data_IF_105622615190
#
_entry.id   IF_105622615190
#
_cell.length_a   1.000
_cell.length_b   1.000
_cell.length_c   1.000
_cell.angle_alpha   90.00
_cell.angle_beta   90.00
_cell.angle_gamma   90.00
#
_symmetry.space_group_name_H-M   'P 1'
#
loop_
_entity.id
_entity.type
_entity.pdbx_description
1 polymer ?
#
# COMPACT_ATOMS: atom_id res chain seq x y z
N UNK A 1 0.36 32.54 11.60
CA UNK A 1 2.17 31.96 12.45
C UNK A 1 3.02 31.48 11.59
N UNK A 2 4.22 32.40 11.21
CA UNK A 2 4.92 32.23 10.06
C UNK A 2 5.66 30.99 10.40
N UNK A 3 5.47 29.79 10.05
CA UNK A 3 6.21 28.51 10.56
C UNK A 3 7.28 28.62 10.21
N UNK A 4 8.85 28.99 10.71
CA UNK A 4 10.05 29.06 11.02
C UNK A 4 10.44 27.54 10.12
N UNK A 5 11.05 27.63 8.47
CA UNK A 5 11.66 26.53 7.84
C UNK A 5 12.37 25.92 8.56
N UNK A 6 12.66 25.95 9.73
CA UNK A 6 13.30 24.79 10.68
C UNK A 6 13.53 23.38 10.28
N UNK A 7 15.14 22.78 10.13
CA UNK A 7 15.28 21.84 9.44
C UNK A 7 15.37 20.53 10.12
N UNK A 8 14.88 19.53 9.91
CA UNK A 8 15.30 18.47 10.97
C UNK A 8 16.22 17.88 10.84
N UNK A 9 16.93 18.39 11.55
CA UNK A 9 18.46 18.08 11.50
C UNK A 9 18.96 16.95 11.49
N UNK A 10 18.44 16.19 12.78
CA UNK A 10 18.74 14.59 13.42
C UNK A 10 18.03 13.64 11.80
N UNK A 11 17.14 13.66 11.62
CA UNK A 11 16.19 13.25 10.64
C UNK A 11 17.15 13.48 9.26
N UNK A 12 17.70 14.77 8.75
CA UNK A 12 18.56 15.09 7.59
C UNK A 12 19.93 14.33 7.52
N UNK A 13 20.50 14.74 8.50
CA UNK A 13 21.85 13.69 8.44
C UNK A 13 21.80 12.08 8.60
N UNK A 14 20.20 11.77 9.43
CA UNK A 14 20.19 10.06 9.42
C UNK A 14 19.77 9.80 7.52
N UNK A 15 18.98 10.25 7.36
CA UNK A 15 18.14 10.06 5.36
C UNK A 15 19.61 10.44 4.51
N UNK A 16 20.41 10.89 5.07
CA UNK A 16 21.60 11.59 3.97
C UNK A 16 22.78 10.54 4.12
N UNK A 17 23.05 10.01 5.60
CA UNK A 17 24.44 9.58 6.11
C UNK A 17 24.22 8.10 5.65
N UNK A 18 22.76 7.10 5.69
CA UNK A 18 22.66 6.05 5.77
C UNK A 18 22.37 5.27 4.23
N UNK A 19 22.11 6.28 3.45
CA UNK A 19 22.48 5.37 2.04
C UNK A 19 24.01 5.63 1.53
N UNK A 20 24.89 6.88 1.81
CA UNK A 20 26.26 7.03 1.77
C UNK A 20 27.03 5.88 2.28
N UNK A 21 26.62 5.61 3.98
CA UNK A 21 27.59 4.57 4.43
C UNK A 21 27.13 3.38 3.77
N UNK A 22 25.62 3.20 3.97
CA UNK A 22 25.22 1.55 3.53
C UNK A 22 25.53 1.30 2.06
N UNK A 23 25.55 2.24 0.62
CA UNK A 23 26.30 2.16 -0.42
C UNK A 23 27.79 2.10 -0.10
N UNK A 24 28.78 2.89 -0.02
CA UNK A 24 30.07 2.82 0.01
C UNK A 24 30.73 1.78 1.34
N UNK A 25 30.04 1.85 2.00
CA UNK A 25 30.36 0.45 3.40
C UNK A 25 30.33 -0.97 2.67
N UNK A 26 29.36 -1.00 1.94
CA UNK A 26 29.10 -2.45 1.21
C UNK A 26 29.82 -2.69 -0.04
N UNK A 27 30.05 -1.72 -0.83
CA UNK A 27 31.08 -1.87 -1.45
C UNK A 27 32.59 -2.11 -0.90
N UNK A 28 32.65 -1.13 -0.12
CA UNK A 28 34.04 -1.49 0.68
C UNK A 28 34.40 -3.08 1.42
N UNK A 29 33.34 -3.25 1.77
CA UNK A 29 33.46 -4.56 2.49
C UNK A 29 33.55 -5.78 0.97
N UNK A 30 32.85 -5.62 -0.02
CA UNK A 30 33.06 -6.58 -1.14
C UNK A 30 34.13 -6.68 -1.52
N UNK A 31 34.73 -5.61 -1.45
CA UNK A 31 36.47 -5.26 -2.79
C UNK A 31 37.36 -5.71 -1.52
N UNK A 32 36.81 -5.70 0.14
CA UNK A 32 38.38 -6.46 0.63
C UNK A 32 38.41 -7.79 1.39
N UNK A 33 36.91 -8.05 1.72
CA UNK A 33 36.89 -9.38 2.26
C UNK A 33 35.81 -10.05 1.78
N UNK A 34 34.71 -9.68 0.94
CA UNK A 34 33.66 -10.21 0.62
C UNK A 34 32.35 -10.25 1.38
N UNK A 35 31.09 -10.58 1.23
CA UNK A 35 29.85 -10.35 2.40
C UNK A 35 29.85 -11.95 2.09
N UNK A 36 29.57 -12.68 3.29
CA UNK A 36 28.96 -14.33 3.15
C UNK A 36 27.54 -14.18 2.79
N UNK A 37 27.00 -15.06 2.05
CA UNK A 37 25.79 -15.62 1.96
C UNK A 37 25.51 -15.52 2.71
N UNK A 38 25.22 -15.65 4.33
CA UNK A 38 24.31 -16.06 5.26
C UNK A 38 24.11 -14.52 5.46
N UNK A 39 24.74 -13.30 5.25
CA UNK A 39 24.45 -11.81 5.59
C UNK A 39 23.80 -11.64 4.42
N UNK A 40 23.83 -11.72 3.39
CA UNK A 40 22.90 -11.55 2.23
C UNK A 40 21.10 -12.09 2.42
N UNK A 41 21.23 -13.40 2.99
CA UNK A 41 19.87 -14.15 3.47
C UNK A 41 19.44 -13.32 4.68
N UNK A 42 19.81 -12.60 5.59
CA UNK A 42 19.73 -12.30 6.89
C UNK A 42 19.23 -10.55 6.38
N UNK A 43 20.15 -9.88 5.48
CA UNK A 43 19.68 -8.70 4.15
C UNK A 43 18.21 -9.10 4.35
N UNK A 44 18.07 -10.18 3.14
CA UNK A 44 16.53 -10.23 2.38
C UNK A 44 15.34 -10.50 3.71
N UNK A 45 15.74 -11.08 4.68
CA UNK A 45 15.22 -11.58 5.80
C UNK A 45 14.64 -10.03 6.16
N UNK A 46 15.37 -9.35 6.61
CA UNK A 46 15.33 -8.04 7.18
C UNK A 46 14.20 -7.31 6.40
N UNK A 47 15.12 -7.51 5.11
CA UNK A 47 14.06 -6.12 4.05
C UNK A 47 12.39 -6.39 3.96
N UNK A 48 12.46 -8.02 3.95
CA UNK A 48 11.21 -8.32 3.59
C UNK A 48 9.94 -8.52 4.93
N UNK A 49 10.82 -8.83 5.98
CA UNK A 49 10.22 -8.57 7.60
C UNK A 49 9.74 -7.17 7.96
N UNK A 50 10.53 -6.00 7.67
CA UNK A 50 10.50 -4.74 7.81
C UNK A 50 9.61 -4.19 7.07
N UNK A 51 9.46 -4.22 5.64
CA UNK A 51 8.31 -3.87 4.54
C UNK A 51 7.38 -4.57 4.70
N UNK A 52 6.79 -5.92 5.28
CA UNK A 52 5.52 -6.09 5.50
C UNK A 52 4.84 -6.02 6.62
N UNK A 53 6.18 -4.94 7.86
CA UNK A 53 5.71 -4.29 9.11
C UNK A 53 5.08 -3.50 8.62
N UNK A 54 5.44 -2.27 8.04
CA UNK A 54 5.08 -1.13 7.61
C UNK A 54 3.37 -0.97 6.86
N UNK A 55 3.44 -2.08 5.57
CA UNK A 55 2.50 -2.95 4.68
C UNK A 55 0.96 -3.15 5.54
N UNK A 56 1.63 -4.41 6.04
CA UNK A 56 0.46 -5.44 6.82
C UNK A 56 0.06 -4.74 8.28
N UNK A 57 1.72 -4.50 9.19
CA UNK A 57 1.22 -3.69 10.39
C UNK A 57 0.74 -1.97 10.50
N UNK A 58 1.58 -1.56 10.39
CA UNK A 58 1.46 0.29 10.56
C UNK A 58 0.59 0.93 9.50
N UNK A 59 0.56 0.14 8.55
CA UNK A 59 -0.48 0.42 7.20
C UNK A 59 -1.70 -0.24 7.56
N UNK A 60 -2.14 -1.32 6.96
CA UNK A 60 -3.10 -2.02 6.91
C UNK A 60 -3.90 -2.13 8.68
N UNK A 61 -3.38 -2.75 9.45
CA UNK A 61 -3.73 -3.21 10.71
C UNK A 61 -3.55 -2.08 11.45
N UNK A 62 -2.86 -1.25 11.86
CA UNK A 62 -3.01 0.28 12.93
C UNK A 62 -3.55 1.07 11.92
N UNK A 63 -3.40 1.35 10.96
CA UNK A 63 -3.80 2.72 10.75
C UNK A 63 -5.76 2.57 9.79
N UNK A 64 -5.67 1.52 9.27
CA UNK A 64 -6.90 0.95 8.53
C UNK A 64 -7.57 0.37 9.10
N UNK A 65 -7.51 -0.43 10.62
CA UNK A 65 -8.00 -1.51 10.63
C UNK A 65 -8.84 -2.49 9.91
N UNK A 66 -7.96 -2.78 8.84
CA UNK A 66 -8.18 -3.69 7.84
C UNK A 66 -9.00 -5.24 8.78
N UNK A 67 -8.21 -5.62 9.57
CA UNK A 67 -8.36 -6.87 10.18
C UNK A 67 -8.21 -6.64 11.53
N UNK A 68 -7.97 -7.68 12.72
CA UNK A 68 -7.89 -8.14 13.55
C UNK A 68 -6.32 -9.08 13.70
N UNK A 69 -5.60 -8.99 14.36
CA UNK A 69 -4.66 -9.53 14.53
C UNK A 69 -4.20 -10.13 15.89
N UNK A 70 -3.64 -11.68 16.20
CA UNK A 70 -3.12 -11.97 17.48
C UNK A 70 -2.31 -11.53 18.06
N UNK A 71 -1.80 -11.14 19.49
CA UNK A 71 -0.84 -10.64 19.67
C UNK A 71 0.84 -11.07 19.54
N UNK A 72 1.24 -12.47 19.12
CA UNK A 72 2.15 -12.39 18.29
C UNK A 72 2.82 -11.61 17.45
N UNK A 73 1.20 -11.71 15.72
CA UNK A 73 1.74 -11.02 14.68
C UNK A 73 1.59 -9.58 15.05
N UNK A 74 0.85 -8.76 16.05
CA UNK A 74 1.18 -7.75 16.27
C UNK A 74 2.41 -7.19 16.87
N UNK A 75 3.07 -7.91 17.60
CA UNK A 75 4.11 -7.74 18.38
C UNK A 75 5.18 -7.75 16.68
N UNK A 76 5.55 -8.92 16.42
CA UNK A 76 6.23 -8.76 14.83
C UNK A 76 6.17 -7.89 14.39
N UNK A 77 4.93 -6.93 14.06
CA UNK A 77 4.31 -5.80 13.09
C UNK A 77 5.09 -4.44 13.77
N UNK A 78 4.90 -4.29 15.59
CA UNK A 78 5.68 -3.32 16.32
C UNK A 78 7.18 -3.10 16.26
N UNK A 79 7.51 -4.42 16.24
CA UNK A 79 9.20 -4.28 16.30
C UNK A 79 9.45 -4.41 15.13
N UNK A 80 9.22 -5.31 14.57
CA UNK A 80 10.09 -5.38 12.88
C UNK A 80 9.65 -4.03 12.22
N UNK A 81 8.46 -3.51 12.25
CA UNK A 81 8.44 -1.77 12.13
C UNK A 81 9.16 -1.03 12.42
N UNK A 82 9.49 -0.75 13.76
CA UNK A 82 10.48 -0.11 14.14
C UNK A 82 12.14 -0.18 13.50
N UNK A 83 11.98 -1.37 12.90
CA UNK A 83 13.71 -1.29 11.91
C UNK A 83 13.38 -0.51 11.03
N UNK A 84 12.07 -0.03 10.57
CA UNK A 84 12.23 1.47 9.39
C UNK A 84 12.79 2.01 9.50
N UNK A 85 12.66 2.91 10.28
CA UNK A 85 12.93 4.17 11.36
C UNK A 85 12.09 5.20 10.95
N UNK A 86 10.81 4.89 10.03
CA UNK A 86 9.45 5.73 10.00
C UNK A 86 8.70 6.21 10.77
N UNK A 87 9.03 6.37 12.40
CA UNK A 87 8.30 6.77 13.09
C UNK A 87 7.83 5.74 14.07
N UNK A 88 7.28 6.09 15.31
CA UNK A 88 6.06 5.16 15.93
C UNK A 88 4.97 4.46 14.90
N UNK A 89 4.26 3.49 15.19
CA UNK A 89 3.31 3.02 15.19
C UNK A 89 2.13 4.18 15.34
N UNK A 90 1.94 4.79 16.43
CA UNK A 90 0.95 5.84 16.59
C UNK A 90 1.56 7.31 15.51
N UNK A 91 2.52 7.71 15.54
CA UNK A 91 3.23 9.14 14.85
C UNK A 91 2.67 8.40 13.29
N UNK A 92 3.38 7.26 12.60
CA UNK A 92 3.27 7.13 11.19
C UNK A 92 1.22 6.64 10.82
N UNK A 93 0.59 6.03 12.05
CA UNK A 93 -0.72 5.90 11.41
C UNK A 93 -1.60 7.01 11.78
N UNK A 94 -0.96 8.43 12.98
CA UNK A 94 -2.03 9.55 12.79
C UNK A 94 -1.27 10.48 11.57
N UNK A 95 -0.18 10.45 10.93
CA UNK A 95 0.17 10.70 9.70
C UNK A 95 -0.62 10.25 8.69
N UNK A 96 -0.73 8.76 8.49
CA UNK A 96 -1.52 8.24 7.31
C UNK A 96 -3.10 8.68 7.18
N UNK A 97 -3.51 8.54 7.91
CA UNK A 97 -4.75 8.85 8.65
C UNK A 97 -4.89 10.35 8.20
N UNK A 98 -4.02 11.33 8.56
CA UNK A 98 -4.48 12.50 7.76
C UNK A 98 -4.06 12.43 6.37
N UNK A 99 -3.26 12.40 5.83
CA UNK A 99 -2.69 11.86 4.43
C UNK A 99 -4.57 11.26 3.60
N UNK A 100 -4.85 10.08 3.90
CA UNK A 100 -6.10 9.49 3.58
C UNK A 100 -7.23 10.55 3.56
N UNK A 101 -7.39 11.30 5.03
CA UNK A 101 -8.46 12.61 5.49
C UNK A 101 -8.17 14.31 4.13
N UNK A 102 -7.08 14.33 3.65
CA UNK A 102 -6.58 15.38 2.99
C UNK A 102 -5.82 15.24 1.72
N UNK A 103 -6.05 14.27 1.24
CA UNK A 103 -4.85 13.97 0.21
C UNK A 103 -5.15 14.51 -0.71
N UNK A 104 -3.91 15.04 -1.42
CA UNK A 104 -3.37 16.13 -2.32
C UNK A 104 -3.73 17.31 -2.28
N UNK A 105 -4.31 17.72 -0.60
CA UNK A 105 -4.94 18.91 -0.07
C UNK A 105 -3.12 19.71 0.59
N UNK A 106 -3.42 21.29 1.26
CA UNK A 106 -1.94 21.27 2.17
C UNK A 106 -1.80 20.52 3.38
N UNK A 107 -3.25 20.06 4.06
CA UNK A 107 -3.12 19.61 5.28
C UNK A 107 -1.88 18.58 5.26
N UNK A 108 -1.47 17.62 3.87
CA UNK A 108 -1.29 16.33 3.73
C UNK A 108 0.29 16.76 3.89
N UNK A 109 0.75 16.04 4.29
CA UNK A 109 2.13 16.04 5.04
C UNK A 109 3.02 15.91 3.68
N UNK A 110 2.48 15.04 2.93
CA UNK A 110 3.72 14.70 1.58
C UNK A 110 2.93 14.43 0.18
N UNK A 111 1.92 15.38 0.79
CA UNK A 111 1.23 15.30 -0.71
C UNK A 111 1.58 15.70 -2.00
N UNK A 112 1.80 14.90 -3.22
CA UNK A 112 2.56 14.98 -4.61
C UNK A 112 1.84 16.62 -5.47
N UNK A 113 1.25 17.20 -4.80
CA UNK A 113 0.95 18.57 -6.01
C UNK A 113 1.85 19.69 -5.08
N UNK A 114 2.78 19.13 -4.02
CA UNK A 114 4.03 19.80 -3.99
C UNK A 114 5.29 19.89 -4.30
N UNK A 115 5.07 19.11 -5.05
CA UNK A 115 6.16 18.24 -5.94
C UNK A 115 6.81 16.99 -5.66
N UNK A 116 7.26 16.44 -7.14
CA UNK A 116 7.31 15.02 -6.95
C UNK A 116 8.59 14.69 -5.75
N UNK A 117 9.59 15.75 -5.35
CA UNK A 117 10.77 15.42 -4.31
C UNK A 117 10.16 16.06 -3.07
N UNK A 118 9.35 16.42 -3.10
CA UNK A 118 8.29 16.83 -2.16
C UNK A 118 7.63 15.59 -1.28
N UNK A 119 6.89 14.80 -1.95
CA UNK A 119 6.05 13.76 -1.52
C UNK A 119 7.07 12.40 -1.26
N UNK A 120 8.28 12.29 -1.95
CA UNK A 120 9.32 11.28 -2.07
C UNK A 120 10.11 11.68 -0.85
N UNK A 121 10.57 12.47 -0.20
CA UNK A 121 11.84 12.37 0.91
C UNK A 121 11.62 14.08 1.32
N UNK A 122 11.70 15.09 0.94
CA UNK A 122 11.95 16.46 0.94
C UNK A 122 10.26 16.64 1.99
N UNK A 123 9.56 16.56 2.47
CA UNK A 123 8.89 16.70 3.63
C UNK A 123 9.42 16.20 4.80
N UNK A 124 9.93 15.08 4.75
CA UNK A 124 10.67 14.79 6.04
C UNK A 124 12.03 15.34 6.79
N UNK A 125 12.69 16.98 6.05
CA UNK A 125 13.44 17.21 6.09
C UNK A 125 12.81 18.60 7.00
N UNK A 126 11.57 19.00 6.83
CA UNK A 126 11.16 19.82 7.70
C UNK A 126 11.02 19.74 9.20
N UNK A 127 11.12 20.63 10.18
CA UNK A 127 10.90 20.18 11.66
C UNK A 127 9.34 19.96 11.47
N UNK A 128 8.78 19.06 12.34
CA UNK A 128 7.68 18.45 12.23
C UNK A 128 7.39 17.88 14.08
N UNK A 129 8.29 18.48 14.86
CA UNK A 129 8.02 18.45 16.37
C UNK A 129 7.28 18.89 17.08
N UNK A 130 6.63 19.87 16.52
CA UNK A 130 5.41 20.70 16.56
C UNK A 130 4.23 20.31 16.49
N UNK A 131 4.09 18.80 15.88
CA UNK A 131 2.87 18.23 15.70
C UNK A 131 2.80 17.12 16.42
N UNK A 132 1.41 17.32 17.46
CA UNK A 132 1.30 15.65 18.15
C UNK A 132 0.17 15.05 17.25
N UNK A 133 0.60 13.34 17.28
CA UNK A 133 -0.06 12.71 16.89
C UNK A 133 -1.87 12.80 16.74
N UNK A 134 -2.74 13.19 16.15
CA UNK A 134 -3.93 13.28 16.62
C UNK A 134 -4.65 12.27 15.57
N UNK A 135 -5.83 11.82 16.07
CA UNK A 135 -6.71 10.94 15.01
C UNK A 135 -6.48 9.68 15.41
N UNK A 136 -5.82 9.26 16.52
CA UNK A 136 -5.10 7.70 16.88
C UNK A 136 -5.19 6.98 18.39
N UNK A 137 -6.49 8.02 18.92
CA UNK A 137 -6.99 7.48 20.41
C UNK A 137 -7.24 5.80 20.05
N UNK A 138 -7.59 5.61 19.62
CA UNK A 138 -7.65 3.65 19.52
C UNK A 138 -6.39 3.17 19.76
N UNK A 139 -5.39 3.40 19.51
CA UNK A 139 -3.97 3.00 19.37
C UNK A 139 -2.93 3.41 20.33
N UNK A 140 -3.92 4.71 21.64
CA UNK A 140 -3.37 4.63 22.90
C UNK A 140 -3.54 3.45 23.77
N UNK A 141 -4.85 3.04 23.38
CA UNK A 141 -5.29 1.82 24.46
C UNK A 141 -4.33 0.18 23.84
N UNK A 142 -4.09 0.12 23.10
CA UNK A 142 -2.63 -0.68 23.08
C UNK A 142 -1.59 -1.11 23.76
N UNK A 143 -1.17 -1.74 25.22
CA UNK A 143 -0.24 -1.85 25.79
C UNK A 143 1.56 -1.49 24.98
N UNK A 144 1.27 -2.26 23.48
CA UNK A 144 2.29 -2.40 23.22
C UNK A 144 3.06 -1.43 21.94
N UNK A 145 2.04 -0.86 21.68
CA UNK A 145 1.97 0.19 20.99
C UNK A 145 1.96 1.93 21.71
N UNK A 146 1.54 1.67 22.83
CA UNK A 146 2.15 2.48 23.75
C UNK A 146 3.52 2.51 24.29
N UNK A 147 4.17 1.66 24.42
CA UNK A 147 5.41 0.59 24.97
C UNK A 147 6.70 1.32 24.07
N UNK A 148 6.14 0.92 22.24
CA UNK A 148 7.08 0.98 21.72
C UNK A 148 6.82 2.60 21.09
N UNK A 149 5.92 3.82 21.42
CA UNK A 149 6.16 4.41 20.98
C UNK A 149 6.98 5.82 22.39
N UNK A 150 6.91 5.23 23.46
CA UNK A 150 7.67 5.54 24.49
C UNK A 150 9.05 5.57 24.62
N UNK A 151 9.52 4.13 23.59
CA UNK A 151 10.77 3.32 23.91
C UNK A 151 11.13 3.83 22.31
N UNK A 152 10.48 4.43 20.88
CA UNK A 152 11.05 4.23 19.94
C UNK A 152 12.40 3.95 19.94
N UNK A 153 13.23 5.13 20.16
CA UNK A 153 14.59 5.15 19.02
C UNK A 153 15.05 3.98 20.04
N UNK A 154 15.02 3.45 21.04
CA UNK A 154 15.44 2.25 22.12
C UNK A 154 15.14 0.79 21.03
N UNK A 155 13.92 0.72 20.86
CA UNK A 155 13.41 -0.40 19.73
C UNK A 155 13.61 0.09 18.36
N UNK A 156 14.21 1.07 17.75
CA UNK A 156 14.06 1.49 16.67
C UNK A 156 15.70 0.89 16.16
N UNK A 157 16.61 1.39 17.47
CA UNK A 157 18.29 1.35 16.93
C UNK A 157 18.41 -0.36 17.35
N UNK A 158 17.77 -0.96 18.20
CA UNK A 158 17.93 -1.96 18.51
C UNK A 158 17.97 -3.15 17.42
N UNK A 159 16.44 -3.00 16.90
CA UNK A 159 15.77 -4.17 15.90
C UNK A 159 16.48 -3.51 14.26
N UNK A 160 16.89 -2.50 13.96
CA UNK A 160 17.67 -2.43 12.59
C UNK A 160 18.76 -2.48 13.00
N UNK A 161 19.82 -2.10 14.55
CA UNK A 161 21.61 -2.20 13.95
C UNK A 161 21.67 -3.27 14.98
N UNK A 162 21.54 -3.15 16.35
CA UNK A 162 22.23 -4.22 16.89
C UNK A 162 21.61 -5.49 16.96
N UNK A 163 20.36 -5.77 16.70
CA UNK A 163 19.84 -7.09 16.45
C UNK A 163 20.39 -7.66 15.20
N UNK A 164 20.26 -6.99 13.65
CA UNK A 164 21.29 -7.51 12.19
C UNK A 164 23.04 -7.56 12.70
N UNK A 165 23.37 -7.02 13.81
CA UNK A 165 24.93 -7.04 13.73
C UNK A 165 24.98 -8.28 14.82
N UNK A 166 24.63 -8.89 15.94
CA UNK A 166 24.41 -9.46 16.43
C UNK A 166 24.02 -11.54 15.39
N UNK A 167 23.03 -11.16 14.76
CA UNK A 167 23.12 -11.95 13.79
C UNK A 167 23.66 -12.23 13.34
N UNK A 168 24.42 -11.37 12.21
CA UNK A 168 25.63 -11.50 11.74
C UNK A 168 26.88 -12.39 12.09
N UNK A 169 27.03 -12.06 13.56
CA UNK A 169 28.03 -11.92 14.42
C UNK A 169 27.85 -13.59 14.93
N UNK A 170 26.78 -14.36 14.47
CA UNK A 170 26.84 -15.57 15.07
C UNK A 170 27.68 -16.58 13.76
N UNK A 171 28.10 -15.91 12.61
CA UNK A 171 28.97 -16.53 11.50
C UNK A 171 30.40 -15.30 11.58
N UNK A 172 30.24 -14.83 12.40
CA UNK A 172 31.84 -13.26 12.46
C UNK A 172 31.88 -12.68 11.79
N UNK A 173 30.35 -12.03 11.06
CA UNK A 173 29.99 -10.94 10.13
C UNK A 173 29.44 -10.02 10.74
N UNK A 174 30.35 -9.57 12.39
CA UNK A 174 29.32 -8.15 12.94
C UNK A 174 29.50 -6.87 11.53
N UNK A 175 30.27 -6.64 10.73
CA UNK A 175 30.10 -4.89 10.46
C UNK A 175 29.66 -5.70 9.32
N UNK A 176 29.21 -6.75 8.62
CA UNK A 176 28.26 -6.87 7.91
C UNK A 176 26.69 -6.48 8.07
N UNK A 177 26.45 -7.24 9.20
CA UNK A 177 24.96 -6.82 10.28
C UNK A 177 24.63 -5.69 9.90
N UNK A 178 26.05 -4.92 10.76
CA UNK A 178 25.89 -3.61 10.90
C UNK A 178 25.83 -2.23 9.74
N UNK A 179 26.77 -2.75 8.61
CA UNK A 179 26.70 -2.34 7.18
C UNK A 179 25.45 -2.43 6.35
N UNK A 180 25.27 -3.80 6.12
CA UNK A 180 24.77 -4.40 4.59
C UNK A 180 22.84 -4.75 5.71
N UNK A 181 23.13 -5.12 6.35
CA UNK A 181 21.41 -5.46 7.29
C UNK A 181 20.76 -4.44 7.67
N UNK A 182 22.03 -3.54 8.67
CA UNK A 182 21.21 -2.31 9.34
C UNK A 182 21.44 -1.32 8.38
N UNK A 183 22.15 -0.74 7.64
CA UNK A 183 22.40 0.99 6.74
C UNK A 183 22.03 0.60 5.72
N UNK A 184 22.46 -0.21 4.92
CA UNK A 184 22.32 -0.57 3.43
C UNK A 184 20.53 -0.75 3.39
N UNK A 185 19.97 -1.49 3.80
CA UNK A 185 18.93 -2.12 4.29
C UNK A 185 17.69 -0.96 4.55
N UNK A 186 18.32 -0.45 5.65
CA UNK A 186 16.88 0.97 5.83
C UNK A 186 16.81 1.52 4.81
N UNK A 187 18.14 2.18 4.17
CA UNK A 187 17.93 3.13 3.45
C UNK A 187 17.37 2.81 2.07
N UNK A 188 17.39 1.36 1.53
CA UNK A 188 16.12 0.56 0.58
C UNK A 188 14.59 0.22 0.71
N UNK A 189 14.81 0.08 2.11
CA UNK A 189 13.17 0.24 2.64
C UNK A 189 12.69 1.32 2.56
N UNK A 190 13.34 2.74 2.84
CA UNK A 190 13.44 4.26 2.81
C UNK A 190 12.01 4.27 1.47
N UNK A 191 13.09 4.33 0.31
CA UNK A 191 12.66 4.52 -1.14
C UNK A 191 11.49 3.53 -1.37
N UNK A 192 11.75 2.47 -0.85
CA UNK A 192 10.94 0.99 -1.17
C UNK A 192 9.16 2.24 -0.79
N UNK A 193 9.24 2.82 0.67
CA UNK A 193 8.02 3.38 0.78
C UNK A 193 8.10 4.43 0.18
N UNK A 194 8.80 5.46 -0.02
CA UNK A 194 8.75 6.76 -0.08
C UNK A 194 7.90 6.56 -1.89
N UNK A 195 8.23 5.54 -2.75
CA UNK A 195 7.94 5.31 -3.84
C UNK A 195 6.29 5.11 -3.76
N UNK A 196 5.62 4.83 -2.67
CA UNK A 196 4.37 4.86 -2.80
C UNK A 196 3.66 6.34 -2.61
N UNK A 197 4.52 7.49 -2.07
CA UNK A 197 3.72 8.61 -1.80
C UNK A 197 4.28 9.52 -3.22
N UNK A 198 5.13 8.88 -3.87
CA UNK A 198 6.04 9.70 -4.86
C UNK A 198 5.23 9.05 -6.27
N UNK A 199 5.60 8.17 -6.91
CA UNK A 199 5.84 7.30 -7.85
C UNK A 199 4.10 6.66 -7.88
N UNK A 200 3.66 6.32 -6.83
CA UNK A 200 1.93 5.75 -6.85
C UNK A 200 0.95 6.96 -6.74
N UNK A 201 1.62 7.82 -7.05
CA UNK A 201 0.83 9.37 -7.12
C UNK A 201 1.20 9.92 -8.57
N UNK A 202 2.79 9.10 -8.78
CA UNK A 202 2.65 9.82 -10.52
C UNK A 202 2.27 9.29 -11.91
N UNK A 203 2.44 8.16 -11.55
CA UNK A 203 2.67 7.13 -12.82
C UNK A 203 1.75 5.75 -12.88
N UNK A 204 0.76 5.87 -13.48
CA UNK A 204 -0.28 4.39 -13.55
C UNK A 204 -1.09 4.70 -13.83
N UNK A 205 -2.30 3.71 -13.47
CA UNK A 205 -3.96 3.81 -13.82
C UNK A 205 -4.66 4.19 -12.91
N UNK A 206 -6.21 4.97 -12.93
CA UNK A 206 -6.80 5.26 -12.08
C UNK A 206 -8.12 4.62 -12.13
N UNK A 207 -8.36 2.69 -12.45
CA UNK A 207 -9.78 2.48 -12.86
C UNK A 207 -10.74 2.55 -11.70
N UNK A 208 -10.73 3.28 -10.31
CA UNK A 208 -11.42 2.72 -9.22
C UNK A 208 -12.22 4.50 -8.39
N UNK A 209 -11.29 5.62 -9.15
CA UNK A 209 -11.43 6.76 -8.93
C UNK A 209 -10.68 7.91 -9.36
N UNK A 210 -10.89 9.43 -9.70
CA UNK A 210 -9.91 10.41 -10.58
C UNK A 210 -10.53 11.34 -9.13
N UNK A 211 -10.89 10.95 -8.51
CA UNK A 211 -10.93 12.35 -7.15
C UNK A 211 -9.63 12.73 -6.37
N UNK A 212 -8.13 11.99 -6.69
CA UNK A 212 -7.32 12.43 -5.82
C UNK A 212 -6.23 11.61 -7.16
N UNK A 213 -4.78 11.96 -6.97
CA UNK A 213 -3.63 11.78 -8.03
C UNK A 213 -3.77 10.20 -7.85
N UNK A 214 -3.63 9.69 -6.73
CA UNK A 214 -3.41 7.88 -6.84
C UNK A 214 -3.39 6.95 -8.00
N UNK A 215 -2.73 6.15 -7.83
CA UNK A 215 -2.30 5.85 -9.16
C UNK A 215 -2.22 3.83 -8.83
N UNK A 216 -2.85 2.80 -9.57
CA UNK A 216 -2.73 1.85 -9.42
C UNK A 216 -0.97 1.43 -10.53
N UNK A 217 -0.42 0.78 -10.36
CA UNK A 217 0.93 0.57 -10.72
C UNK A 217 1.68 -1.34 -10.68
N UNK A 218 1.64 -2.03 -10.87
CA UNK A 218 1.99 -3.45 -10.37
C UNK A 218 3.41 -3.15 -10.63
N UNK A 219 3.83 -2.38 -11.11
CA UNK A 219 5.38 -2.63 -11.25
C UNK A 219 6.07 -1.63 -10.02
N UNK A 220 5.30 -0.88 -9.04
CA UNK A 220 5.75 -0.11 -7.83
C UNK A 220 5.36 -1.59 -6.85
N UNK A 221 4.30 -1.94 -7.04
CA UNK A 221 4.13 -3.09 -6.19
C UNK A 221 5.12 -4.15 -5.78
N UNK A 222 5.83 -4.58 -6.76
CA UNK A 222 6.82 -5.18 -6.47
C UNK A 222 7.95 -4.79 -5.30
N UNK A 223 8.21 -3.23 -5.52
CA UNK A 223 9.24 -2.89 -4.49
C UNK A 223 8.47 -2.42 -3.23
N UNK A 224 6.94 -2.25 -3.44
CA UNK A 224 6.21 -2.00 -2.72
C UNK A 224 5.46 -2.77 -1.40
N UNK A 225 5.67 -4.24 -2.01
CA UNK A 225 4.76 -5.33 -0.91
C UNK A 225 3.55 -5.26 -1.15
N UNK A 226 3.21 -5.07 -2.43
CA UNK A 226 1.52 -4.93 -2.93
C UNK A 226 0.96 -3.05 -3.12
N UNK A 227 1.23 -2.48 -2.09
CA UNK A 227 1.12 -1.18 -1.72
C UNK A 227 1.02 -0.42 -3.31
N UNK A 228 1.47 -0.81 -4.44
CA UNK A 228 1.29 -0.07 -5.86
C UNK A 228 0.27 -0.06 -6.46
N UNK A 229 -0.67 -1.08 -5.80
CA UNK A 229 -2.16 -0.53 -6.12
C UNK A 229 -2.89 0.27 -5.31
N UNK A 230 -2.30 1.74 -5.65
CA UNK A 230 -2.45 2.52 -4.39
C UNK A 230 -3.88 3.49 -4.59
N UNK A 231 -4.56 3.41 -6.34
CA UNK A 231 -5.83 4.04 -6.33
C UNK A 231 -6.93 3.12 -5.86
N UNK A 232 -7.13 1.83 -5.98
CA UNK A 232 -7.99 0.71 -5.00
C UNK A 232 -7.73 0.93 -3.84
N UNK A 233 -6.61 1.43 -3.33
CA UNK A 233 -6.59 1.54 -1.95
C UNK A 233 -7.22 2.30 -1.49
N UNK A 234 -6.68 3.74 -2.24
CA UNK A 234 -7.53 5.61 -2.21
C UNK A 234 -9.06 5.50 -2.24
N UNK A 235 -9.41 4.28 -2.90
CA UNK A 235 -10.78 4.55 -3.27
C UNK A 235 -11.61 3.57 -2.16
N UNK A 236 -11.25 2.95 -1.79
CA UNK A 236 -11.35 1.30 -0.96
C UNK A 236 -10.67 1.28 0.26
N UNK A 237 -10.21 2.07 0.94
CA UNK A 237 -9.01 1.89 2.44
C UNK A 237 -9.41 0.93 2.94
N UNK A 238 -10.54 0.56 3.23
CA UNK A 238 -10.91 -0.21 4.55
C UNK A 238 -11.02 -1.99 4.30
N UNK A 239 -10.11 -2.21 3.02
CA UNK A 239 -10.25 -3.40 2.09
C UNK A 239 -8.96 -3.95 2.91
N UNK A 240 -8.43 -5.06 3.34
CA UNK A 240 -7.49 -4.89 3.66
C UNK A 240 -6.51 -6.00 2.41
N UNK A 241 -6.99 -5.83 1.56
CA UNK A 241 -6.15 -5.94 0.04
C UNK A 241 -5.86 -5.03 -0.62
N UNK A 242 -4.55 -4.65 -0.92
CA UNK A 242 -4.52 -3.84 -2.57
C UNK A 242 -4.86 -4.67 -3.48
N UNK A 243 -3.93 -5.22 -3.97
CA UNK A 243 -3.99 -6.42 -4.95
C UNK A 243 -5.31 -7.69 -4.78
N UNK A 244 -6.95 -6.77 -5.51
CA UNK A 244 -7.45 -7.42 -5.04
C UNK A 244 -7.72 -9.12 -5.61
N UNK A 245 -6.67 -8.47 -6.90
CA UNK A 245 -7.26 -10.43 -7.78
C UNK A 245 -5.64 -11.51 -7.22
N UNK A 246 -6.43 -12.14 -7.18
CA UNK A 246 -5.36 -13.69 -7.10
C UNK A 246 -3.86 -13.92 -7.31
N UNK A 247 -3.81 -13.40 -8.73
CA UNK A 247 -2.73 -12.60 -9.39
C UNK A 247 -1.98 -11.74 -9.41
N UNK A 248 -2.78 -10.58 -8.38
CA UNK A 248 -2.06 -9.26 -8.26
C UNK A 248 -1.37 -9.35 -7.57
N UNK A 249 -0.16 -9.27 -7.55
CA UNK A 249 0.92 -9.52 -6.62
C UNK A 249 1.02 -8.48 -5.50
N UNK A 250 0.76 -8.76 -3.95
CA UNK A 250 0.77 -8.42 -2.99
C UNK A 250 0.74 -9.20 -1.80
N UNK A 251 2.37 -9.30 -1.49
CA UNK A 251 2.38 -10.63 -0.74
C UNK A 251 2.49 -10.07 0.57
N UNK A 252 2.07 -8.73 0.97
CA UNK A 252 1.31 -8.53 2.36
C UNK A 252 -0.15 -8.81 2.39
N UNK A 253 -0.48 -9.10 1.57
CA UNK A 253 -1.82 -9.95 1.24
C UNK A 253 -2.19 -11.13 1.44
N UNK A 254 -0.90 -11.70 0.75
CA UNK A 254 -0.38 -13.50 0.82
C UNK A 254 -0.39 -13.44 2.58
N UNK A 255 0.38 -12.86 3.56
CA UNK A 255 0.16 -12.63 4.26
C UNK A 255 -0.43 -13.16 5.33
N UNK A 256 -1.21 -11.70 5.21
CA UNK A 256 -2.35 -11.70 6.36
C UNK A 256 -3.31 -13.04 5.74
N UNK A 257 -3.64 -13.78 4.69
CA UNK A 257 -4.17 -14.90 4.36
C UNK A 257 -3.69 -16.38 5.20
N UNK A 258 -2.27 -16.63 5.32
CA UNK A 258 -1.74 -17.28 5.93
C UNK A 258 -1.47 -16.90 7.81
N UNK A 259 -1.53 -15.80 8.00
CA UNK A 259 -2.09 -15.70 9.63
C UNK A 259 -3.77 -16.11 9.96
N UNK A 260 -4.81 -15.51 8.96
CA UNK A 260 -6.13 -15.76 8.75
C UNK A 260 -5.97 -17.44 8.53
N UNK A 261 -5.50 -18.36 8.39
CA UNK A 261 -5.39 -19.80 8.70
C UNK A 261 -5.02 -20.52 9.11
N UNK A 262 -3.63 -19.58 9.72
CA UNK A 262 -3.10 -20.29 11.36
C UNK A 262 -4.54 -19.85 12.37
N UNK A 263 -5.45 -18.82 12.33
CA UNK A 263 -6.26 -18.63 13.27
C UNK A 263 -5.78 -17.03 13.68
N UNK A 264 -4.31 -16.83 13.51
CA UNK A 264 -3.82 -15.32 13.87
C UNK A 264 -4.02 -13.87 13.69
N UNK A 265 -5.15 -14.12 12.29
CA UNK A 265 -5.92 -12.50 11.83
C UNK A 265 -7.52 -12.99 11.85
N UNK A 266 -8.30 -12.13 11.46
CA UNK A 266 -10.05 -12.33 11.83
C UNK A 266 -10.28 -11.28 11.38
N UNK A 267 -11.27 -10.92 11.08
CA UNK A 267 -12.37 -9.74 10.57
C UNK A 267 -11.79 -9.11 9.11
N UNK A 268 -10.94 -9.41 8.32
CA UNK A 268 -10.41 -9.35 7.17
C UNK A 268 -11.66 -8.57 6.19
N UNK A 269 -11.74 -7.21 6.24
CA UNK A 269 -12.45 -6.61 5.71
C UNK A 269 -12.06 -6.53 4.21
N UNK A 270 -13.44 -7.35 3.45
CA UNK A 270 -13.68 -6.70 2.33
C UNK A 270 -14.49 -6.03 1.98
N UNK A 271 -14.22 -4.95 0.54
CA UNK A 271 -15.05 -4.81 -0.42
C UNK A 271 -15.65 -5.58 -1.43
N UNK A 272 -17.45 -5.57 -1.55
CA UNK A 272 -18.50 -6.59 -2.66
C UNK A 272 -17.69 -6.30 -3.63
N UNK A 273 -17.63 -7.56 -4.74
CA UNK A 273 -17.40 -7.35 -5.80
C UNK A 273 -18.06 -6.53 -6.56
N UNK A 274 -19.50 -6.43 -6.21
CA UNK A 274 -20.39 -5.17 -7.00
C UNK A 274 -20.08 -3.32 -7.06
N UNK A 275 -19.29 -3.11 -5.04
CA UNK A 275 -18.97 -2.08 -5.03
C UNK A 275 -17.90 -1.28 -6.26
N UNK A 276 -17.24 -2.48 -5.98
CA UNK A 276 -15.45 -2.44 -6.93
C UNK A 276 -16.19 -2.70 -8.15
N UNK A 277 -17.04 -3.37 -8.83
CA UNK A 277 -17.36 -3.35 -10.33
C UNK A 277 -18.36 -1.73 -10.26
N UNK A 278 -18.81 -1.51 -9.40
CA UNK A 278 -19.75 -0.24 -9.95
C UNK A 278 -18.84 1.48 -10.40
N UNK A 279 -18.52 1.23 -9.03
CA UNK A 279 -16.64 2.07 -9.49
C UNK A 279 -15.99 2.29 -10.97
N UNK A 280 -15.39 1.13 -10.64
CA UNK A 280 -14.75 0.92 -11.95
C UNK A 280 -15.99 0.83 -13.23
N UNK A 281 -16.73 0.73 -13.45
CA UNK A 281 -17.79 1.16 -14.58
C UNK A 281 -17.99 2.80 -14.74
N UNK A 282 -18.01 3.23 -13.79
CA UNK A 282 -18.27 4.57 -13.71
C UNK A 282 -16.79 5.98 -13.91
N UNK A 283 -15.68 5.01 -13.80
CA UNK A 283 -14.81 5.37 -14.37
C UNK A 283 -14.48 5.03 -15.62
N UNK A 284 -14.89 4.00 -16.24
CA UNK A 284 -14.94 3.16 -17.70
C UNK A 284 -15.76 4.33 -18.71
N UNK A 285 -17.14 4.72 -18.12
CA UNK A 285 -17.65 5.49 -18.67
C UNK A 285 -17.13 7.25 -19.01
N UNK A 286 -16.96 7.85 -17.78
CA UNK A 286 -16.18 8.87 -17.62
C UNK A 286 -14.81 8.81 -18.67
N UNK A 287 -14.21 7.92 -18.52
CA UNK A 287 -13.30 7.73 -20.21
C UNK A 287 -13.64 7.81 -20.66
N UNK A 288 -14.64 7.11 -21.56
CA UNK A 288 -15.48 7.19 -22.84
C UNK A 288 -15.52 8.27 -23.52
N UNK A 289 -16.43 8.93 -22.47
CA UNK A 289 -17.01 10.13 -22.72
C UNK A 289 -15.63 11.22 -22.88
N UNK A 290 -14.92 11.56 -22.28
CA UNK A 290 -13.39 12.23 -22.23
C UNK A 290 -13.01 12.19 -23.32
N UNK A 291 -12.36 10.37 -23.97
CA UNK A 291 -12.09 10.34 -25.51
C UNK A 291 -13.25 10.72 -26.74
N UNK A 292 -14.18 10.52 -26.22
CA UNK A 292 -15.23 11.19 -28.08
C UNK A 292 -14.88 12.55 -27.63
N UNK A 293 -14.97 13.40 -26.76
CA UNK A 293 -14.90 14.42 -26.47
C UNK A 293 -13.63 15.31 -27.54
N UNK A 294 -12.51 14.42 -26.72
CA UNK A 294 -11.19 15.08 -27.20
C UNK A 294 -11.01 14.71 -28.56
N UNK A 295 -11.86 13.62 -29.34
CA UNK A 295 -12.28 13.26 -30.29
C UNK A 295 -13.01 14.42 -31.33
N UNK A 296 -13.65 15.32 -30.58
CA UNK A 296 -15.04 15.85 -31.31
C UNK A 296 -15.99 15.01 -31.93
N UNK A 297 -16.17 13.83 -31.31
CA UNK A 297 -17.19 12.74 -31.73
C UNK A 297 -18.34 13.44 -31.58
N UNK A 298 -19.50 13.51 -32.65
CA UNK A 298 -20.91 13.52 -32.44
C UNK A 298 -21.31 12.71 -31.25
N UNK A 299 -22.02 13.02 -30.28
CA UNK A 299 -23.10 10.92 -29.59
C UNK A 299 -23.83 10.86 -30.52
N UNK A 300 -23.68 9.82 -31.46
CA UNK A 300 -24.98 8.97 -32.20
C UNK A 300 -26.47 9.02 -31.19
N UNK A 301 -27.12 9.16 -32.17
CA UNK A 301 -28.48 8.91 -31.43
C UNK A 301 -28.90 8.08 -30.63
N UNK A 302 -29.24 7.82 -29.47
CA UNK A 302 -29.36 7.12 -28.72
C UNK A 302 -28.13 6.16 -28.06
N UNK A 303 -27.00 7.19 -27.69
CA UNK A 303 -26.28 6.41 -27.43
C UNK A 303 -25.65 6.18 -25.96
N UNK A 304 -26.95 7.36 -25.03
CA UNK A 304 -26.91 7.31 -23.34
C UNK A 304 -27.71 5.95 -23.05
N UNK A 305 -29.30 6.09 -24.15
CA UNK A 305 -29.92 5.01 -23.79
C UNK A 305 -28.94 3.53 -24.00
N UNK A 306 -28.47 3.20 -24.74
CA UNK A 306 -27.18 2.07 -25.13
C UNK A 306 -26.53 2.26 -23.55
N UNK A 307 -25.83 3.22 -23.12
CA UNK A 307 -25.24 2.73 -22.61
C UNK A 307 -25.48 2.60 -21.07
N UNK A 308 -26.90 3.14 -20.67
CA UNK A 308 -27.49 2.77 -19.71
C UNK A 308 -27.92 1.53 -19.44
N UNK A 309 -28.53 0.89 -20.56
CA UNK A 309 -28.92 -0.50 -21.28
C UNK A 309 -27.87 -2.07 -20.59
N UNK A 310 -26.79 -1.15 -21.51
CA UNK A 310 -25.36 -2.13 -20.74
C UNK A 310 -24.73 -2.12 -19.59
N UNK A 311 -25.11 -1.15 -19.10
CA UNK A 311 -24.67 -0.58 -17.36
C UNK A 311 -26.02 -1.26 -16.88
N UNK A 312 -27.08 -1.74 -16.81
CA UNK A 312 -28.32 -2.17 -16.02
C UNK A 312 -27.94 -3.82 -16.09
N UNK A 313 -27.64 -3.79 -17.73
CA UNK A 313 -27.42 -5.40 -17.59
C UNK A 313 -26.37 -6.03 -17.43
N UNK A 314 -25.18 -5.24 -16.83
CA UNK A 314 -24.19 -6.03 -15.87
C UNK A 314 -24.17 -5.88 -14.28
N UNK A 315 -24.93 -5.20 -14.22
CA UNK A 315 -25.51 -5.26 -12.50
C UNK A 315 -26.19 -6.14 -12.30
N UNK A 316 -27.37 -6.24 -13.55
CA UNK A 316 -28.29 -6.86 -12.73
C UNK A 316 -27.82 -8.22 -13.21
N UNK A 317 -26.71 -9.22 -14.23
CA UNK A 317 -26.57 -10.39 -14.24
C UNK A 317 -25.59 -10.24 -12.95
N UNK A 318 -24.66 -9.95 -12.74
CA UNK A 318 -24.07 -9.69 -11.06
C UNK A 318 -24.60 -10.05 -9.94
N UNK A 319 -25.62 -9.15 -9.45
CA UNK A 319 -26.88 -9.34 -8.60
C UNK A 319 -27.23 -10.61 -8.73
N UNK A 320 -27.50 -11.32 -9.64
CA UNK A 320 -28.18 -12.74 -10.05
C UNK A 320 -27.00 -13.59 -9.46
N UNK A 321 -26.26 -13.62 -10.14
CA UNK A 321 -24.94 -14.57 -9.64
C UNK A 321 -24.57 -14.53 -8.25
N UNK A 322 -24.57 -13.35 -7.81
CA UNK A 322 -24.36 -13.32 -6.22
C UNK A 322 -25.51 -13.88 -5.68
N UNK A 323 -26.78 -13.73 -5.70
CA UNK A 323 -27.70 -14.29 -5.02
C UNK A 323 -27.64 -15.76 -5.30
N UNK A 324 -27.37 -16.66 -6.29
CA UNK A 324 -27.23 -17.86 -6.69
C UNK A 324 -26.26 -17.98 -5.54
N UNK A 325 -25.05 -17.55 -5.45
CA UNK A 325 -24.08 -17.96 -4.48
C UNK A 325 -24.27 -18.07 -3.24
N UNK A 326 -25.23 -17.34 -2.87
CA UNK A 326 -25.31 -17.07 -1.33
C UNK A 326 -26.35 -18.15 -0.81
N UNK A 327 -27.46 -18.26 -1.85
CA UNK A 327 -28.68 -19.32 -1.37
C UNK A 327 -28.05 -21.02 -1.28
N UNK A 328 -27.80 -21.10 0.07
CA UNK A 328 -27.15 -21.97 0.40
C UNK A 328 -28.55 -23.33 0.87
N UNK A 329 -28.48 -24.33 0.19
CA UNK A 329 -29.12 -25.74 0.42
C UNK A 329 -28.86 -26.68 -0.42
N UNK A 330 -29.26 -26.48 -2.06
CA UNK A 330 -28.80 -26.98 -2.96
C UNK A 330 -28.85 -26.42 -4.31
N UNK A 331 -27.37 -25.63 -4.20
CA UNK A 331 -27.01 -25.15 -4.99
C UNK A 331 -26.64 -25.93 -6.71
N UNK A 332 -27.99 -25.07 -7.30
CA UNK A 332 -28.13 -25.83 -8.65
C UNK A 332 -26.72 -25.10 -9.45
N UNK A 333 -25.39 -25.90 -9.26
CA UNK A 333 -24.33 -25.97 -10.04
C UNK A 333 -24.39 -25.54 -11.40
N UNK A 334 -25.60 -26.01 -12.46
CA UNK A 334 -25.67 -25.52 -13.21
C UNK A 334 -26.49 -24.09 -13.77
N UNK A 335 -26.85 -23.73 -13.13
CA UNK A 335 -27.71 -21.90 -12.63
C UNK A 335 -26.56 -20.93 -12.45
N UNK A 336 -25.87 -21.93 -11.25
CA UNK A 336 -24.71 -21.09 -10.96
C UNK A 336 -23.79 -20.66 -12.39
N UNK A 337 -23.23 -21.97 -12.79
CA UNK A 337 -22.11 -21.95 -14.31
C UNK A 337 -22.78 -20.75 -15.42
N UNK A 338 -23.84 -20.88 -15.83
CA UNK A 338 -25.03 -20.41 -16.33
C UNK A 338 -24.69 -18.71 -16.20
N UNK A 339 -25.23 -18.66 -14.89
CA UNK A 339 -25.57 -17.23 -14.70
C UNK A 339 -23.64 -16.69 -14.83
N UNK A 340 -22.99 -17.40 -13.89
CA UNK A 340 -21.54 -16.89 -14.25
C UNK A 340 -21.10 -16.74 -15.90
N UNK A 341 -21.55 -17.32 -16.95
CA UNK A 341 -21.33 -17.49 -18.42
C UNK A 341 -22.12 -15.87 -18.76
N UNK A 342 -23.17 -15.34 -18.58
CA UNK A 342 -24.11 -14.86 -18.63
C UNK A 342 -23.66 -12.99 -17.85
N UNK A 343 -23.35 -13.15 -16.81
CA UNK A 343 -21.89 -12.24 -16.38
C UNK A 343 -20.20 -11.56 -17.09
N UNK A 344 -20.07 -12.79 -17.47
CA UNK A 344 -19.08 -12.84 -18.30
C UNK A 344 -19.40 -12.28 -19.66
N UNK A 345 -20.40 -12.27 -20.78
CA UNK A 345 -20.64 -12.02 -21.42
C UNK A 345 -20.70 -10.98 -21.49
N UNK A 346 -22.04 -10.21 -20.23
CA UNK A 346 -22.28 -8.80 -20.16
C UNK A 346 -21.41 -8.19 -20.21
N UNK A 347 -20.23 -8.79 -19.03
CA UNK A 347 -19.12 -7.97 -18.80
C UNK A 347 -18.04 -7.32 -20.01
N UNK A 348 -17.80 -8.72 -20.94
CA UNK A 348 -16.90 -8.50 -22.49
C UNK A 348 -17.91 -7.46 -23.03
N UNK A 349 -18.87 -7.34 -23.30
CA UNK A 349 -19.98 -6.42 -24.36
C UNK A 349 -19.77 -5.21 -23.73
N UNK A 350 -19.84 -4.58 -22.21
CA UNK A 350 -19.57 -3.73 -21.55
C UNK A 350 -18.14 -2.74 -22.17
N UNK A 351 -16.95 -3.99 -21.73
CA UNK A 351 -15.52 -3.94 -22.06
C UNK A 351 -15.20 -3.23 -23.67
N UNK A 352 -16.06 -3.53 -24.67
CA UNK A 352 -16.06 -3.64 -26.13
C UNK A 352 -16.31 -2.30 -26.15
N UNK A 353 -17.46 -1.58 -25.64
CA UNK A 353 -18.43 -0.68 -25.88
C UNK A 353 -17.73 0.57 -25.10
N UNK A 354 -16.92 0.70 -23.88
CA UNK A 354 -16.03 1.30 -23.30
C UNK A 354 -15.09 1.49 -23.39
N UNK A 355 -13.98 0.53 -24.50
CA UNK A 355 -12.89 0.47 -25.65
C UNK A 355 -12.90 1.52 -26.52
N UNK A 356 -13.95 1.81 -27.23
CA UNK A 356 -14.25 2.37 -28.21
C UNK A 356 -14.89 1.63 -29.64
N UNK A 357 -14.60 0.08 -29.34
CA UNK A 357 -14.87 -1.31 -30.35
C UNK A 357 -16.33 -1.22 -30.99
N UNK A 358 -16.94 -0.45 -29.89
CA UNK A 358 -18.47 -0.79 -30.30
C UNK A 358 -19.32 0.18 -29.61
N UNK A 359 -18.32 1.51 -29.34
CA UNK A 359 -19.22 3.34 -29.00
C UNK A 359 -19.17 3.66 -30.82
N UNK A 360 -20.18 3.39 -31.22
CA UNK A 360 -20.48 4.52 -32.50
C UNK A 360 -20.20 5.76 -32.16
N UNK A 361 -18.69 6.35 -33.22
CA UNK A 361 -19.12 7.50 -33.85
C UNK A 361 -20.15 8.33 -33.94
#
# INVERSE_FOLDING_TARGET
>A
MEQTKKIALKTTIFLIATPIIGVFGTAALLLTRGIPTYTWLAFLFMLVATGLSITGGYHRLFSHRAYKAALPVRLFYIFFGAAAFQQSVIEWSSDHRIHHRYVDKDEDPYSITKGFWHAHILWLFKDRSYREPTNVNDLWEDKWVKFQHENYYSVAIFMNFILPMIICGLWGDWLGGLIVVGTLRVAINHHFTFFINSLAHYKGAQPYSDKHTAKDNWFIALFTFGEGYHNYHHEFQADYRNGIRWHDYDPTKWLINIFSYLGLASDLKTISDEQILRKKMIMDEKRLRNKLEVKSESLAPGFEERLESLRKTVQERQLRLLALKTEQEEVDKKAVKDAKSDFKVALKTWKRFVSGDLAPA
#
